data_IF_350988969919
#
_entry.id   IF_350988969919
#
_cell.length_a   1.000
_cell.length_b   1.000
_cell.length_c   1.000
_cell.angle_alpha   90.00
_cell.angle_beta   90.00
_cell.angle_gamma   90.00
#
_symmetry.space_group_name_H-M   'P 1'
#
loop_
_entity.id
_entity.type
_entity.pdbx_description
1 polymer ?
#
# COMPACT_ATOMS: atom_id res chain seq x y z
N UNK A 1 38.03 35.92 22.01
CA UNK A 1 37.07 35.32 21.00
C UNK A 1 35.79 35.64 20.96
N UNK A 2 35.55 36.69 19.75
CA UNK A 2 34.64 37.41 19.42
C UNK A 2 33.87 36.97 18.53
N UNK A 3 32.32 36.20 19.18
CA UNK A 3 31.39 35.53 18.82
C UNK A 3 31.05 36.77 17.85
N UNK A 4 31.24 36.51 16.21
CA UNK A 4 30.83 36.98 15.41
C UNK A 4 29.47 36.60 15.44
N UNK A 5 28.55 37.04 15.79
CA UNK A 5 26.90 36.86 15.89
C UNK A 5 26.44 37.45 14.61
N UNK A 6 26.59 36.50 13.40
CA UNK A 6 25.59 36.77 12.64
C UNK A 6 24.18 36.90 11.98
N UNK A 7 24.18 38.54 12.11
CA UNK A 7 22.38 39.06 11.44
C UNK A 7 22.21 38.38 10.33
N UNK A 8 20.83 37.83 10.79
CA UNK A 8 20.04 37.29 9.34
C UNK A 8 20.04 37.71 8.37
N UNK A 9 20.02 38.87 8.10
CA UNK A 9 20.21 39.21 7.00
C UNK A 9 22.03 39.25 6.51
N UNK A 10 22.47 39.54 6.95
CA UNK A 10 24.39 38.54 6.60
C UNK A 10 24.01 36.55 6.22
N UNK A 11 23.25 35.91 6.75
CA UNK A 11 23.17 34.79 6.14
C UNK A 11 22.28 34.78 5.23
N UNK A 12 21.17 35.67 5.11
CA UNK A 12 20.50 35.47 3.76
C UNK A 12 21.42 35.83 2.66
N UNK A 13 22.53 37.06 2.66
CA UNK A 13 23.72 37.53 1.44
C UNK A 13 24.19 36.65 1.03
N UNK A 14 25.06 36.30 2.12
CA UNK A 14 26.16 34.99 2.16
C UNK A 14 25.53 33.64 1.66
N UNK A 15 24.29 33.38 1.88
CA UNK A 15 23.60 32.04 1.07
C UNK A 15 23.36 32.39 -0.74
N UNK A 16 22.56 33.58 -0.52
CA UNK A 16 22.20 33.98 -1.65
C UNK A 16 23.80 34.84 -3.02
N UNK A 17 24.95 35.04 -1.60
CA UNK A 17 26.00 34.83 -3.20
C UNK A 17 26.65 33.28 -3.19
N UNK A 18 26.35 32.29 -2.59
CA UNK A 18 26.79 31.41 -2.81
C UNK A 18 26.34 30.26 -4.07
N UNK A 19 24.89 30.83 -4.34
CA UNK A 19 23.87 30.06 -4.80
C UNK A 19 24.40 30.85 -6.45
N UNK A 20 25.01 32.10 -6.16
CA UNK A 20 25.29 33.22 -7.44
C UNK A 20 26.35 32.28 -8.22
N UNK A 21 27.59 32.23 -7.45
CA UNK A 21 28.36 31.16 -7.82
C UNK A 21 28.37 29.92 -7.85
N UNK A 22 26.78 29.24 -8.21
CA UNK A 22 26.88 28.25 -8.55
C UNK A 22 27.38 26.93 -7.06
N UNK A 23 27.79 27.06 -5.93
CA UNK A 23 28.63 26.25 -5.00
C UNK A 23 27.21 25.93 -4.18
N UNK A 24 26.03 26.50 -3.80
CA UNK A 24 24.80 25.81 -3.56
C UNK A 24 23.47 25.89 -3.90
N UNK A 25 22.90 24.44 -4.42
CA UNK A 25 21.84 24.46 -4.69
C UNK A 25 20.52 23.86 -3.74
N UNK A 26 20.22 25.07 -3.64
CA UNK A 26 18.51 25.53 -2.08
C UNK A 26 17.34 25.53 -2.45
N UNK A 27 16.68 24.74 -1.87
CA UNK A 27 14.78 24.68 -2.72
C UNK A 27 14.19 26.16 -1.14
N UNK A 28 13.95 26.61 -2.24
CA UNK A 28 12.83 27.73 -1.07
C UNK A 28 11.83 26.81 -0.58
N UNK A 29 11.19 27.07 0.40
CA UNK A 29 9.96 26.66 1.25
C UNK A 29 8.65 27.48 0.58
N UNK A 30 7.49 27.28 0.24
CA UNK A 30 6.40 28.04 -0.28
C UNK A 30 6.17 28.79 0.47
N UNK A 31 6.82 29.37 2.28
CA UNK A 31 6.44 30.03 2.82
C UNK A 31 7.61 31.38 2.76
N UNK A 32 8.90 30.89 2.03
CA UNK A 32 10.05 31.46 1.23
C UNK A 32 10.72 32.00 2.73
N UNK A 33 10.35 31.43 3.69
CA UNK A 33 11.34 31.96 5.02
C UNK A 33 12.36 30.20 5.25
N UNK A 34 12.20 29.55 4.67
CA UNK A 34 13.09 28.32 5.13
C UNK A 34 14.11 27.90 3.70
N UNK A 35 15.49 27.97 3.86
CA UNK A 35 16.28 27.26 2.76
C UNK A 35 16.72 26.43 3.39
N UNK A 36 15.99 25.11 2.56
CA UNK A 36 16.37 23.68 2.39
C UNK A 36 17.33 23.18 1.37
N UNK A 37 18.34 22.54 1.58
CA UNK A 37 19.27 21.67 1.62
C UNK A 37 18.44 20.31 0.29
N UNK A 38 18.94 19.87 -0.54
CA UNK A 38 18.57 18.54 -1.58
C UNK A 38 18.63 17.39 -0.62
N UNK A 39 19.94 17.81 0.09
CA UNK A 39 19.85 16.19 1.49
C UNK A 39 19.42 16.30 2.67
N UNK A 40 18.84 17.36 2.61
CA UNK A 40 18.06 17.66 4.22
C UNK A 40 16.46 17.33 3.77
N UNK A 41 16.33 17.89 2.57
CA UNK A 41 14.87 17.54 1.92
C UNK A 41 14.65 15.81 1.72
N UNK A 42 15.34 15.00 1.15
CA UNK A 42 15.05 13.91 1.15
C UNK A 42 15.09 13.05 2.46
N UNK A 43 15.82 13.85 3.78
CA UNK A 43 16.01 13.00 5.14
C UNK A 43 14.19 13.20 5.68
N UNK A 44 13.92 14.61 5.12
CA UNK A 44 12.88 14.94 6.14
C UNK A 44 11.84 14.04 5.14
N UNK A 45 11.89 14.08 4.03
CA UNK A 45 10.44 13.02 3.31
C UNK A 45 10.91 11.70 3.59
N UNK A 46 11.92 11.21 3.97
CA UNK A 46 11.89 9.56 4.71
C UNK A 46 11.64 9.59 6.06
N UNK A 47 11.85 10.80 6.96
CA UNK A 47 11.10 11.22 8.36
C UNK A 47 9.95 11.39 8.24
N UNK A 48 9.42 11.93 7.76
CA UNK A 48 7.98 12.08 7.24
C UNK A 48 6.67 10.72 6.93
N UNK A 49 7.98 10.00 5.77
CA UNK A 49 7.14 8.48 5.68
C UNK A 49 7.41 7.38 6.64
N UNK A 50 8.40 7.53 7.43
CA UNK A 50 8.57 6.62 9.09
C UNK A 50 7.25 7.16 9.52
N UNK A 51 7.33 8.72 9.81
CA UNK A 51 6.22 9.26 11.02
C UNK A 51 4.58 8.78 10.19
N UNK A 52 4.36 8.15 9.17
CA UNK A 52 3.07 8.07 8.46
C UNK A 52 2.80 6.39 8.21
N UNK A 53 3.51 5.44 9.15
CA UNK A 53 3.65 4.50 8.82
C UNK A 53 3.85 3.47 7.98
N UNK A 54 4.82 4.28 6.81
CA UNK A 54 5.20 3.63 5.73
C UNK A 54 4.72 3.90 4.59
N UNK A 55 3.36 4.90 4.61
CA UNK A 55 2.38 5.17 3.45
C UNK A 55 2.12 6.74 3.43
N UNK A 56 2.19 7.55 2.58
CA UNK A 56 2.28 8.70 1.90
C UNK A 56 1.95 9.13 0.97
N UNK A 57 0.94 10.30 0.84
CA UNK A 57 0.66 10.58 -0.84
C UNK A 57 1.58 12.07 -0.92
N UNK A 58 2.35 11.95 -2.05
CA UNK A 58 3.37 13.37 -2.31
C UNK A 58 2.66 14.52 -2.09
N UNK A 59 1.21 14.56 -2.34
CA UNK A 59 0.48 15.79 -2.00
C UNK A 59 0.32 16.24 -0.74
N UNK A 60 -0.01 15.35 0.52
CA UNK A 60 0.39 15.65 1.47
C UNK A 60 1.16 15.51 2.52
N UNK A 61 2.41 14.96 1.60
CA UNK A 61 4.00 15.32 2.03
C UNK A 61 4.44 16.57 1.60
N UNK A 62 3.40 17.03 0.21
CA UNK A 62 4.15 18.62 -0.02
C UNK A 62 3.40 19.86 1.03
N UNK A 63 2.50 18.98 1.94
CA UNK A 63 1.11 20.29 2.60
C UNK A 63 2.30 20.31 3.79
N UNK A 64 2.67 18.72 4.36
CA UNK A 64 3.75 18.45 5.96
C UNK A 64 4.35 19.33 5.66
N UNK A 65 5.80 19.23 4.73
CA UNK A 65 7.02 20.02 4.30
C UNK A 65 6.51 21.12 4.35
N UNK A 66 5.44 22.12 4.05
CA UNK A 66 5.74 23.22 2.75
C UNK A 66 6.34 23.29 1.66
N UNK A 67 6.52 22.65 0.79
CA UNK A 67 7.49 22.88 -0.09
C UNK A 67 6.96 22.30 -1.77
N UNK A 68 7.17 22.65 -2.51
CA UNK A 68 6.43 22.99 -3.56
C UNK A 68 6.59 21.41 -4.25
N UNK A 69 5.38 20.72 -4.45
CA UNK A 69 5.26 19.59 -5.48
C UNK A 69 6.50 19.04 -6.23
N UNK A 70 6.60 20.23 -7.24
CA UNK A 70 7.33 20.26 -8.18
C UNK A 70 8.85 19.47 -7.74
N UNK A 71 9.02 20.40 -6.50
CA UNK A 71 10.76 19.93 -6.07
C UNK A 71 10.74 18.80 -5.22
N UNK A 72 9.31 17.84 -5.06
CA UNK A 72 9.35 16.49 -4.03
C UNK A 72 9.30 15.36 -5.06
N UNK A 73 8.44 15.87 -6.52
CA UNK A 73 8.20 15.16 -7.69
C UNK A 73 10.11 14.63 -8.38
N UNK A 74 10.45 15.87 -8.48
CA UNK A 74 12.32 15.89 -8.76
C UNK A 74 13.05 14.99 -8.03
N UNK A 75 12.72 14.57 -6.72
CA UNK A 75 13.35 13.78 -5.76
C UNK A 75 13.11 13.03 -5.23
N UNK A 76 11.53 12.26 -5.96
CA UNK A 76 11.34 10.83 -5.83
C UNK A 76 12.32 9.51 -6.28
N UNK A 77 12.93 10.27 -7.11
CA UNK A 77 14.12 9.03 -7.83
C UNK A 77 15.28 9.06 -7.12
N UNK A 78 15.19 9.80 -6.19
CA UNK A 78 16.75 9.98 -5.37
C UNK A 78 16.30 9.66 -3.82
N UNK A 79 15.14 9.65 -3.82
CA UNK A 79 14.94 8.92 -2.51
C UNK A 79 14.68 7.44 -2.49
N UNK A 80 14.21 7.27 -3.33
CA UNK A 80 14.23 5.56 -3.77
C UNK A 80 15.07 5.19 -3.90
N UNK A 81 16.88 5.48 -3.89
CA UNK A 81 17.62 5.39 -4.38
C UNK A 81 18.78 5.01 -2.68
N UNK A 82 17.91 6.14 -1.87
CA UNK A 82 18.73 6.03 -0.44
C UNK A 82 18.10 5.30 0.10
N UNK A 83 16.53 4.66 -0.12
CA UNK A 83 16.08 3.77 0.21
C UNK A 83 15.08 2.53 -0.72
N UNK A 84 15.87 1.25 -1.00
CA UNK A 84 15.31 0.50 -1.77
C UNK A 84 14.13 0.14 -1.43
N UNK A 85 13.93 0.06 0.28
CA UNK A 85 12.67 -0.60 0.55
C UNK A 85 11.11 0.36 0.36
N UNK A 86 11.45 1.17 -0.09
CA UNK A 86 10.52 2.36 -0.67
C UNK A 86 9.98 2.12 -1.69
N UNK A 87 8.92 1.85 -2.27
CA UNK A 87 8.20 2.10 -3.71
C UNK A 87 7.26 3.31 -3.56
N UNK A 88 7.32 3.90 -5.05
CA UNK A 88 6.54 4.46 -5.23
C UNK A 88 5.67 3.87 -6.39
N UNK A 89 4.49 4.43 -6.55
CA UNK A 89 3.37 4.80 -7.29
C UNK A 89 2.32 5.17 -6.96
N UNK A 90 1.59 5.32 -8.53
CA UNK A 90 0.58 6.51 -8.55
C UNK A 90 0.51 7.86 -7.58
N UNK A 91 1.91 8.19 -7.40
CA UNK A 91 1.90 9.72 -5.92
C UNK A 91 1.62 9.46 -4.93
N UNK A 92 1.99 8.09 -4.63
CA UNK A 92 1.89 7.52 -2.90
C UNK A 92 3.53 6.42 -3.14
N UNK A 93 3.98 6.99 -1.62
CA UNK A 93 5.33 6.36 -1.25
C UNK A 93 5.08 5.55 -0.57
N UNK A 94 5.03 4.01 -0.13
CA UNK A 94 4.91 2.95 0.14
C UNK A 94 6.01 1.95 0.33
N UNK A 95 6.09 1.84 1.95
CA UNK A 95 6.96 0.96 2.24
C UNK A 95 7.01 -0.51 2.06
N UNK A 96 7.84 -0.67 1.87
CA UNK A 96 8.44 -3.02 1.99
C UNK A 96 7.85 -3.31 3.66
N UNK A 97 7.43 -2.39 4.58
CA UNK A 97 7.30 -2.89 5.84
C UNK A 97 5.40 -2.60 6.25
N UNK A 98 5.06 -1.69 5.08
CA UNK A 98 3.46 -1.35 5.06
C UNK A 98 3.11 -2.59 4.32
N UNK A 99 3.98 -2.85 3.26
CA UNK A 99 3.53 -3.93 2.14
C UNK A 99 3.06 -5.33 3.20
N UNK A 100 4.48 -5.59 4.27
CA UNK A 100 4.12 -7.22 5.11
C UNK A 100 3.05 -6.75 6.06
N UNK A 101 2.76 -5.98 6.31
CA UNK A 101 1.72 -5.75 7.46
C UNK A 101 0.40 -6.14 6.72
N UNK A 102 0.05 -5.44 5.57
CA UNK A 102 -1.03 -5.91 4.77
C UNK A 102 -1.09 -6.98 4.29
N UNK A 103 -0.19 -7.82 3.79
CA UNK A 103 0.23 -9.38 3.61
C UNK A 103 -0.35 -10.28 4.77
N UNK A 104 -0.03 -9.91 6.01
CA UNK A 104 -0.08 -10.69 7.18
C UNK A 104 -1.52 -10.38 7.77
N UNK A 105 -2.22 -9.00 7.33
CA UNK A 105 -3.84 -8.74 7.57
C UNK A 105 -4.51 -9.49 7.06
N UNK A 106 -4.52 -9.28 5.76
CA UNK A 106 -4.92 -10.24 4.46
C UNK A 106 -5.31 -11.46 4.99
N UNK A 107 -4.40 -12.19 5.24
CA UNK A 107 -3.71 -13.62 5.58
C UNK A 107 -4.56 -13.82 6.75
N UNK A 108 -4.57 -13.17 8.22
CA UNK A 108 -5.32 -13.35 8.91
C UNK A 108 -7.00 -13.26 8.77
N UNK A 109 -7.36 -12.33 7.88
CA UNK A 109 -8.45 -12.20 7.63
C UNK A 109 -9.05 -13.63 6.69
N UNK A 110 -8.36 -13.56 5.71
CA UNK A 110 -8.41 -15.05 4.91
C UNK A 110 -8.28 -16.62 6.14
N UNK A 111 -7.53 -16.71 6.75
CA UNK A 111 -7.95 -17.62 8.15
C UNK A 111 -9.07 -17.82 8.52
N UNK A 112 -9.90 -16.52 9.01
CA UNK A 112 -10.73 -16.13 9.81
C UNK A 112 -12.26 -16.10 9.13
N UNK A 113 -12.18 -16.03 7.91
CA UNK A 113 -13.23 -16.05 7.35
C UNK A 113 -13.61 -16.82 6.29
N UNK A 114 -12.11 -17.10 5.47
CA UNK A 114 -12.00 -18.19 4.61
C UNK A 114 -12.22 -17.64 3.09
N UNK A 115 -12.86 -16.32 2.79
CA UNK A 115 -13.45 -16.09 1.63
C UNK A 115 -13.15 -14.53 1.89
N UNK A 116 -12.40 -14.01 0.57
CA UNK A 116 -12.54 -12.42 0.66
C UNK A 116 -12.80 -12.03 -0.84
N UNK A 117 -13.45 -10.71 -1.05
CA UNK A 117 -13.95 -10.46 -2.45
C UNK A 117 -12.70 -8.94 -2.72
N UNK A 118 -12.03 -9.18 -3.74
CA UNK A 118 -11.04 -8.08 -4.38
C UNK A 118 -12.13 -7.12 -3.69
N UNK A 119 -12.94 -6.62 -4.60
CA UNK A 119 -13.65 -5.26 -4.30
C UNK A 119 -13.68 -5.22 -2.73
N UNK A 120 -13.69 -5.81 -1.76
CA UNK A 120 -14.12 -5.64 -0.30
C UNK A 120 -12.16 -4.59 -0.18
N UNK A 121 -11.30 -5.80 -0.50
CA UNK A 121 -9.73 -5.13 -0.30
C UNK A 121 -9.87 -4.03 -1.46
N UNK A 122 -9.79 -3.06 -2.33
CA UNK A 122 -9.71 -2.26 -2.79
C UNK A 122 -10.35 -1.02 -2.06
N UNK A 123 -11.78 -1.53 -1.34
CA UNK A 123 -12.63 -0.34 -0.73
C UNK A 123 -11.94 -0.16 0.50
N UNK A 124 -11.29 -1.16 1.28
CA UNK A 124 -10.54 -1.09 2.67
C UNK A 124 -9.06 -0.24 2.54
N UNK A 125 -9.01 -0.83 1.75
CA UNK A 125 -7.52 -0.04 2.01
C UNK A 125 -7.12 0.99 0.92
N UNK A 126 -8.36 1.49 -0.34
CA UNK A 126 -8.00 2.68 -1.10
C UNK A 126 -6.55 2.36 -1.99
N UNK A 127 -6.17 1.42 -2.61
CA UNK A 127 -4.60 1.30 -3.08
C UNK A 127 -5.07 0.80 -4.50
N UNK A 128 -4.51 1.40 -5.38
CA UNK A 128 -4.39 0.94 -7.07
C UNK A 128 -4.58 -0.56 -7.30
N UNK A 129 -5.37 -0.87 -7.79
CA UNK A 129 -5.66 -2.28 -8.19
C UNK A 129 -4.76 -3.15 -8.59
N UNK A 130 -3.92 -2.82 -8.99
CA UNK A 130 -2.41 -2.97 -9.96
C UNK A 130 -1.28 -3.50 -9.01
N UNK A 131 -1.58 -2.45 -7.62
CA UNK A 131 -0.27 -2.85 -6.64
C UNK A 131 -0.85 -4.03 -6.00
N UNK A 132 -2.49 -4.23 -5.62
CA UNK A 132 -3.39 -4.59 -4.64
C UNK A 132 -3.38 -6.61 -5.17
N UNK A 133 -3.00 -6.37 -6.63
CA UNK A 133 -3.24 -7.59 -7.50
C UNK A 133 -1.61 -8.25 -7.62
N UNK A 134 -0.49 -7.35 -7.92
CA UNK A 134 0.39 -7.55 -7.26
C UNK A 134 1.15 -8.43 -6.45
N UNK A 135 0.76 -7.80 -4.88
CA UNK A 135 0.19 -7.93 -3.58
C UNK A 135 -0.01 -9.51 -3.36
N UNK A 136 -1.16 -9.43 -3.59
CA UNK A 136 -1.97 -11.07 -3.87
C UNK A 136 -1.22 -12.23 -4.93
N UNK A 137 -0.59 -11.91 -5.66
CA UNK A 137 -0.24 -12.44 -6.79
C UNK A 137 1.53 -13.44 -6.26
N UNK A 138 2.11 -12.08 -6.17
CA UNK A 138 3.42 -12.58 -5.62
C UNK A 138 3.44 -12.59 -4.31
N UNK A 139 2.65 -12.55 -3.18
CA UNK A 139 3.09 -12.72 -1.86
C UNK A 139 1.90 -13.22 -1.25
N UNK A 140 1.06 -13.28 -1.19
CA UNK A 140 -0.34 -14.11 -0.77
C UNK A 140 -0.15 -14.92 -1.30
N UNK A 141 -0.11 -15.68 -2.63
CA UNK A 141 -0.44 -16.89 -3.39
C UNK A 141 1.28 -17.69 -2.89
N UNK A 142 2.22 -17.12 -3.67
CA UNK A 142 3.44 -17.72 -3.43
C UNK A 142 4.05 -17.88 -2.18
N UNK A 143 3.37 -16.92 -1.44
CA UNK A 143 3.92 -17.28 0.44
C UNK A 143 2.87 -18.03 1.21
N UNK A 144 2.02 -18.14 0.96
CA UNK A 144 0.62 -19.43 1.74
C UNK A 144 1.04 -20.40 1.33
N UNK A 145 1.44 -20.80 3.12
CA UNK A 145 1.33 -22.63 3.01
C UNK A 145 -0.19 -22.74 3.22
N UNK A 146 -1.25 -22.31 3.01
CA UNK A 146 -2.32 -22.92 2.63
C UNK A 146 -3.28 -22.54 2.06
N UNK A 147 -2.42 -22.81 0.60
CA UNK A 147 -2.84 -22.87 -0.88
C UNK A 147 -4.11 -22.00 -1.10
N UNK A 148 -4.12 -20.89 -0.89
CA UNK A 148 -4.72 -19.46 -1.74
C UNK A 148 -4.99 -19.48 -2.82
N UNK A 149 -6.74 -19.45 -3.38
CA UNK A 149 -6.78 -19.45 -4.79
C UNK A 149 -7.30 -17.92 -5.34
N UNK A 150 -6.90 -17.28 -6.35
CA UNK A 150 -7.31 -16.36 -6.06
C UNK A 150 -8.49 -16.92 -7.97
N UNK A 151 -9.69 -16.36 -7.60
CA UNK A 151 -10.28 -16.69 -8.84
C UNK A 151 -11.70 -15.60 -9.02
N UNK A 152 -11.98 -14.97 -10.27
CA UNK A 152 -13.22 -14.46 -10.54
C UNK A 152 -13.24 -13.21 -9.52
N UNK A 153 -12.19 -12.59 -9.25
CA UNK A 153 -12.11 -11.59 -8.31
C UNK A 153 -12.28 -11.46 -6.62
N UNK A 154 -12.00 -12.86 -6.31
CA UNK A 154 -12.26 -13.43 -4.86
C UNK A 154 -10.93 -14.07 -4.70
N UNK A 155 -10.85 -14.58 -3.71
CA UNK A 155 -9.50 -15.08 -3.02
C UNK A 155 -10.63 -16.30 -1.89
N UNK A 156 -10.04 -17.45 -2.09
CA UNK A 156 -10.66 -19.00 -1.29
C UNK A 156 -9.33 -19.40 -0.43
N UNK A 157 -9.35 -20.00 0.25
CA UNK A 157 -9.02 -20.76 1.36
C UNK A 157 -8.97 -22.17 0.78
N UNK A 158 -7.77 -23.23 0.77
CA UNK A 158 -8.49 -24.31 0.43
C UNK A 158 -9.45 -24.90 1.25
N UNK A 159 -9.03 -25.07 2.58
CA UNK A 159 -9.78 -25.03 3.70
C UNK A 159 -11.68 -24.76 3.34
N UNK A 160 -11.28 -24.08 3.43
CA UNK A 160 -12.88 -23.14 2.70
C UNK A 160 -13.72 -23.81 1.84
N UNK A 161 -12.97 -24.13 0.61
CA UNK A 161 -13.50 -25.00 -0.51
C UNK A 161 -14.17 -26.17 -0.20
N UNK A 162 -13.15 -26.77 0.92
CA UNK A 162 -13.52 -27.86 1.10
C UNK A 162 -14.45 -28.30 2.05
N UNK A 163 -14.58 -27.30 3.06
CA UNK A 163 -15.83 -27.38 4.00
C UNK A 163 -17.23 -27.04 3.47
N UNK A 164 -17.52 -26.52 1.92
CA UNK A 164 -17.88 -26.06 1.31
C UNK A 164 -18.94 -27.09 0.51
N UNK A 165 -17.57 -28.17 -0.01
CA UNK A 165 -17.87 -29.38 -0.94
C UNK A 165 -18.49 -30.18 0.44
N UNK A 166 -18.21 -30.60 1.88
CA UNK A 166 -18.65 -31.64 2.69
C UNK A 166 -19.76 -30.61 3.07
N UNK A 167 -20.61 -29.74 3.39
CA UNK A 167 -21.53 -29.40 2.99
C UNK A 167 -22.67 -29.55 2.10
N UNK A 168 -22.16 -29.69 0.81
CA UNK A 168 -23.00 -30.25 -0.10
C UNK A 168 -22.74 -31.59 -0.08
N UNK A 169 -21.89 -32.22 -0.29
CA UNK A 169 -22.22 -33.45 -0.05
C UNK A 169 -22.90 -33.95 0.81
N UNK A 170 -23.08 -33.89 2.01
CA UNK A 170 -23.94 -34.12 3.10
C UNK A 170 -25.65 -33.89 3.05
N UNK A 171 -25.49 -32.58 1.99
CA UNK A 171 -27.23 -32.32 2.08
C UNK A 171 -27.57 -33.15 1.09
N UNK A 172 -26.84 -33.62 -0.18
CA UNK A 172 -26.89 -34.17 -1.28
C UNK A 172 -27.30 -35.80 -1.23
N UNK A 173 -26.49 -36.17 -0.11
CA UNK A 173 -26.80 -37.84 0.43
C UNK A 173 -28.10 -37.58 1.47
N UNK A 174 -28.14 -36.79 1.77
CA UNK A 174 -29.66 -36.54 2.59
C UNK A 174 -30.85 -36.53 2.19
N UNK A 175 -30.48 -35.80 0.46
CA UNK A 175 -31.48 -35.81 -0.46
C UNK A 175 -32.05 -36.79 -1.41
N UNK A 176 -33.47 -37.25 -0.91
CA UNK A 176 -34.17 -38.93 -1.28
C UNK A 176 -35.03 -38.12 -2.86
N UNK A 177 -34.90 -36.70 -2.87
CA UNK A 177 -35.43 -36.66 -4.32
C UNK A 177 -34.44 -35.60 -5.22
N UNK A 178 -34.80 -35.25 -6.59
CA UNK A 178 -33.66 -34.93 -7.24
C UNK A 178 -33.94 -33.02 -6.47
N UNK A 179 -33.14 -31.94 -6.05
CA UNK A 179 -33.32 -30.94 -5.74
C UNK A 179 -32.34 -30.09 -7.10
N UNK A 180 -33.07 -28.85 -6.95
CA UNK A 180 -32.60 -27.79 -7.44
C UNK A 180 -31.84 -26.76 -7.08
N UNK A 181 -30.52 -26.68 -7.61
CA UNK A 181 -29.76 -26.02 -7.26
C UNK A 181 -29.73 -24.36 -6.42
N UNK A 182 -30.95 -23.83 -6.81
CA UNK A 182 -31.00 -22.69 -6.21
C UNK A 182 -32.06 -23.21 -4.86
N UNK A 183 -32.36 -24.36 -4.52
CA UNK A 183 -32.51 -24.83 -3.41
C UNK A 183 -31.90 -24.94 -2.43
N UNK A 184 -30.74 -25.23 -2.71
CA UNK A 184 -29.31 -26.35 -1.99
C UNK A 184 -28.99 -24.44 -1.67
N UNK A 185 -28.26 -24.00 -2.54
CA UNK A 185 -27.69 -22.21 -1.90
C UNK A 185 -28.43 -21.54 -1.35
N UNK A 186 -29.96 -21.84 -1.10
CA UNK A 186 -31.01 -20.70 -0.16
C UNK A 186 -30.86 -21.88 0.87
N UNK A 187 -30.79 -23.01 1.21
CA UNK A 187 -30.72 -23.52 2.52
C UNK A 187 -29.40 -24.25 3.05
N UNK A 188 -27.89 -23.89 2.27
CA UNK A 188 -26.98 -24.27 2.44
C UNK A 188 -26.32 -22.69 2.55
N UNK A 189 -25.49 -22.59 3.50
CA UNK A 189 -24.82 -21.09 2.67
C UNK A 189 -23.69 -20.83 2.17
N UNK A 190 -23.80 -21.96 1.16
CA UNK A 190 -22.83 -21.87 0.13
C UNK A 190 -22.64 -21.02 -0.93
N UNK A 191 -21.29 -20.39 -0.80
CA UNK A 191 -21.09 -19.02 -1.88
C UNK A 191 -21.08 -19.98 -3.44
N UNK A 192 -22.67 -19.29 -4.11
CA UNK A 192 -22.83 -19.33 -5.37
C UNK A 192 -21.50 -19.65 -6.61
N UNK A 193 -20.53 -18.43 -6.38
CA UNK A 193 -19.39 -18.64 -7.22
C UNK A 193 -18.49 -19.96 -7.10
N UNK A 194 -18.52 -20.16 -6.07
CA UNK A 194 -17.71 -21.98 -5.93
C UNK A 194 -18.83 -23.12 -6.71
N UNK A 195 -20.10 -23.09 -7.05
CA UNK A 195 -20.95 -23.92 -7.18
C UNK A 195 -20.69 -23.73 -9.20
N UNK A 196 -20.71 -22.49 -9.36
CA UNK A 196 -21.01 -22.55 -10.94
C UNK A 196 -19.34 -22.28 -11.30
N UNK A 197 -18.79 -22.30 -10.63
CA UNK A 197 -17.03 -22.69 -11.02
C UNK A 197 -16.84 -23.75 -11.69
N UNK A 198 -17.54 -25.05 -11.64
CA UNK A 198 -17.57 -26.18 -11.47
C UNK A 198 -16.58 -27.21 -11.18
N UNK A 199 -16.26 -26.77 -9.68
CA UNK A 199 -15.12 -27.08 -8.51
C UNK A 199 -15.69 -28.00 -7.53
N UNK A 200 -16.87 -27.68 -7.36
CA UNK A 200 -17.88 -28.75 -6.43
C UNK A 200 -18.91 -29.57 -7.55
#
# INVERSE_FOLDING_TARGET
IILFRLSERNCVELIGLLVKEGLLNVIYTTDGKDIITEQRLIREILDEIYANEGRINIVDLAQHLKIDLSYIESKVGDVCKEDPTLQFILGQFISAEYTSHLVEEINDMLVERGLISFSELIRQYDLPTEYLNSIVTNRIIASSLHNIKFESGTLYTDNYVRLQQNILIGYLEAAFLPVRVSEIIKNTRINENLIQSNKI
#
